data_IF_993454298038
#
_entry.id   IF_993454298038
#
_cell.length_a   1.000
_cell.length_b   1.000
_cell.length_c   1.000
_cell.angle_alpha   90.00
_cell.angle_beta   90.00
_cell.angle_gamma   90.00
#
_symmetry.space_group_name_H-M   'P 1'
#
loop_
_entity.id
_entity.type
_entity.pdbx_description
1 polymer ?
#
# COMPACT_ATOMS: atom_id res chain seq x y z
N UNK A 1 29.28 59.20 -28.33
CA UNK A 1 29.09 57.52 -28.32
C UNK A 1 27.71 57.36 -27.47
N UNK A 2 27.07 56.41 -28.22
CA UNK A 2 25.97 55.78 -28.04
C UNK A 2 26.12 54.26 -26.90
N UNK A 3 24.92 54.02 -26.00
CA UNK A 3 24.39 53.01 -25.31
C UNK A 3 23.71 53.36 -24.34
N UNK A 4 22.44 53.33 -23.93
CA UNK A 4 21.58 52.93 -24.10
C UNK A 4 21.28 51.70 -23.17
N UNK A 5 20.80 51.47 -22.03
CA UNK A 5 19.98 50.54 -21.49
C UNK A 5 20.19 49.21 -20.77
N UNK A 6 20.05 48.87 -19.86
CA UNK A 6 19.06 47.84 -19.49
C UNK A 6 19.19 47.77 -18.08
N UNK A 7 17.41 47.96 -17.68
CA UNK A 7 17.17 47.28 -16.30
C UNK A 7 16.66 46.09 -16.98
N UNK A 8 16.91 45.28 -15.99
CA UNK A 8 16.02 43.75 -16.01
C UNK A 8 15.87 42.95 -14.72
N UNK A 9 14.67 43.15 -13.86
CA UNK A 9 14.50 42.36 -13.29
C UNK A 9 14.73 41.09 -12.83
N UNK A 10 15.10 40.71 -11.56
CA UNK A 10 15.34 39.66 -10.92
C UNK A 10 13.75 38.99 -10.94
N UNK A 11 13.67 38.32 -11.73
CA UNK A 11 12.17 37.93 -11.74
C UNK A 11 12.73 36.50 -10.32
N UNK A 12 11.39 36.30 -9.61
CA UNK A 12 10.98 35.28 -8.69
C UNK A 12 11.25 33.85 -9.36
N UNK A 13 12.42 32.93 -8.61
CA UNK A 13 12.35 31.53 -8.81
C UNK A 13 11.56 31.42 -7.56
N UNK A 14 10.38 31.70 -7.45
CA UNK A 14 9.38 30.46 -7.21
C UNK A 14 9.13 29.36 -8.37
N UNK A 15 10.14 28.91 -8.50
CA UNK A 15 10.06 27.68 -8.79
C UNK A 15 9.06 26.80 -8.18
N UNK A 16 7.80 26.17 -7.94
CA UNK A 16 7.14 25.40 -7.10
C UNK A 16 7.66 23.99 -7.66
N UNK A 17 8.23 23.32 -6.56
CA UNK A 17 8.47 21.78 -6.62
C UNK A 17 7.26 21.25 -7.00
N UNK A 18 6.40 21.07 -8.14
CA UNK A 18 5.79 20.13 -8.51
C UNK A 18 6.19 18.83 -7.53
N UNK A 19 6.00 18.32 -6.68
CA UNK A 19 6.35 17.62 -5.87
C UNK A 19 5.43 16.60 -6.41
N UNK A 20 5.84 15.52 -7.45
CA UNK A 20 5.20 14.90 -8.65
C UNK A 20 4.83 13.63 -7.47
N UNK A 21 3.52 13.41 -6.80
CA UNK A 21 2.77 12.67 -5.39
C UNK A 21 3.04 11.37 -6.36
N UNK A 22 4.15 10.34 -5.04
CA UNK A 22 4.94 9.30 -5.35
C UNK A 22 3.81 8.45 -6.17
N UNK A 23 4.12 7.82 -7.44
CA UNK A 23 3.08 7.17 -7.78
C UNK A 23 2.35 5.74 -6.92
N UNK A 24 1.03 5.95 -6.85
CA UNK A 24 0.58 4.36 -6.41
C UNK A 24 0.97 3.55 -6.43
N UNK A 25 1.12 2.63 -6.36
CA UNK A 25 1.78 1.17 -7.17
C UNK A 25 0.29 0.22 -7.53
N UNK A 26 0.84 0.03 -8.78
CA UNK A 26 0.21 -0.98 -9.80
C UNK A 26 0.25 -2.65 -8.75
N UNK A 27 -0.78 -3.31 -7.85
CA UNK A 27 -0.68 -4.60 -7.31
C UNK A 27 -1.58 -5.32 -7.41
N UNK A 28 -1.57 -6.15 -7.37
CA UNK A 28 -2.26 -7.15 -7.09
C UNK A 28 -2.69 -7.50 -5.88
N UNK A 29 -4.02 -6.93 -5.24
CA UNK A 29 -4.33 -7.21 -3.65
C UNK A 29 -4.23 -8.86 -3.38
N UNK A 30 -4.76 -9.80 -4.07
CA UNK A 30 -4.84 -11.01 -4.09
C UNK A 30 -3.59 -11.79 -3.55
N UNK A 31 -2.13 -11.43 -4.26
CA UNK A 31 -0.99 -11.61 -3.71
C UNK A 31 -0.73 -13.15 -3.42
N UNK A 32 0.59 -13.62 -3.08
CA UNK A 32 -0.11 -15.14 -2.39
C UNK A 32 0.01 -15.31 -0.58
N UNK A 33 -0.31 -16.10 -0.42
CA UNK A 33 -0.40 -16.78 0.63
C UNK A 33 0.19 -17.38 1.46
N UNK A 34 0.76 -17.11 2.56
CA UNK A 34 2.59 -18.10 3.15
C UNK A 34 1.81 -18.19 4.35
N UNK A 35 2.33 -19.18 4.99
CA UNK A 35 2.02 -19.65 6.57
C UNK A 35 2.53 -18.29 7.73
N UNK A 36 1.80 -18.19 8.17
CA UNK A 36 2.06 -17.14 9.84
C UNK A 36 2.69 -18.14 10.51
N UNK A 37 3.74 -18.20 10.91
CA UNK A 37 4.71 -19.09 11.75
C UNK A 37 4.32 -18.38 13.36
N UNK A 38 4.13 -17.41 13.43
CA UNK A 38 3.46 -16.44 14.69
C UNK A 38 2.34 -17.43 15.11
N UNK A 39 1.74 -16.61 14.27
CA UNK A 39 -0.19 -17.15 14.52
C UNK A 39 -0.19 -18.36 14.85
N UNK A 40 0.66 -19.43 13.58
CA UNK A 40 0.18 -21.04 13.27
C UNK A 40 0.69 -20.98 15.23
N UNK A 41 1.88 -21.31 15.59
CA UNK A 41 2.29 -21.32 16.53
C UNK A 41 2.12 -21.22 18.18
N UNK A 42 1.25 -19.67 18.05
CA UNK A 42 0.47 -19.32 18.84
C UNK A 42 -0.83 -20.20 18.85
N UNK A 43 -1.62 -20.77 17.80
CA UNK A 43 -2.83 -21.29 18.00
C UNK A 43 -2.49 -22.96 18.44
N UNK A 44 -1.59 -23.17 17.79
CA UNK A 44 -1.06 -24.84 18.31
C UNK A 44 -0.84 -24.90 19.33
N UNK A 45 -0.07 -23.63 19.87
CA UNK A 45 0.40 -23.95 21.85
C UNK A 45 -1.31 -23.87 22.68
N UNK A 46 -1.93 -23.21 22.03
CA UNK A 46 -3.51 -23.62 22.63
C UNK A 46 -4.28 -24.79 22.22
N UNK A 47 -3.75 -25.78 21.53
CA UNK A 47 -4.57 -26.82 21.23
C UNK A 47 -5.40 -26.96 19.97
N UNK A 48 -4.92 -25.76 19.38
CA UNK A 48 -6.03 -25.44 17.87
C UNK A 48 -5.03 -26.07 16.79
N UNK A 49 -5.31 -26.75 16.45
CA UNK A 49 -5.14 -27.37 14.58
C UNK A 49 -5.15 -26.61 13.32
N UNK A 50 -4.26 -26.59 12.71
CA UNK A 50 -4.03 -26.09 11.35
C UNK A 50 -3.12 -24.98 11.39
N UNK A 51 -2.95 -24.67 9.99
CA UNK A 51 -1.82 -23.42 9.58
C UNK A 51 -3.16 -22.38 9.28
N UNK A 52 -2.37 -20.91 9.53
CA UNK A 52 -2.96 -19.48 9.26
C UNK A 52 -2.31 -19.24 8.63
N UNK A 53 -2.75 -18.22 7.32
CA UNK A 53 -1.54 -17.76 5.92
C UNK A 53 -2.00 -16.55 6.41
N UNK A 54 -0.95 -15.63 6.00
CA UNK A 54 -0.98 -14.10 5.96
C UNK A 54 -0.54 -14.06 4.23
N UNK A 55 -1.11 -12.65 4.01
CA UNK A 55 -0.98 -12.06 2.76
C UNK A 55 0.36 -11.27 2.10
N UNK A 56 1.16 -11.89 1.16
CA UNK A 56 2.20 -11.24 0.74
C UNK A 56 2.03 -10.95 -0.88
N UNK A 57 2.05 -9.55 -1.21
CA UNK A 57 2.21 -8.56 -2.13
C UNK A 57 3.33 -8.23 -2.45
N UNK A 58 3.24 -8.63 -4.16
CA UNK A 58 4.72 -7.85 -5.13
C UNK A 58 4.25 -6.51 -5.23
N UNK A 59 4.54 -6.09 -4.45
CA UNK A 59 5.12 -4.63 -4.96
C UNK A 59 6.49 -3.83 -5.25
N UNK A 60 5.83 -3.30 -6.41
CA UNK A 60 7.45 -3.02 -7.08
C UNK A 60 8.60 -3.77 -7.41
N UNK A 61 8.18 -5.36 -7.47
CA UNK A 61 8.82 -6.61 -7.68
C UNK A 61 9.33 -6.70 -6.00
N UNK A 62 8.75 -6.31 -5.12
CA UNK A 62 9.46 -6.50 -4.09
C UNK A 62 8.19 -7.32 -3.10
N UNK A 63 9.00 -8.21 -2.37
CA UNK A 63 7.98 -9.12 -1.25
C UNK A 63 7.52 -8.21 -0.31
N UNK A 64 5.78 -7.99 -0.13
CA UNK A 64 5.57 -7.27 1.15
C UNK A 64 4.69 -7.34 1.58
N UNK A 65 4.43 -7.57 3.16
CA UNK A 65 3.18 -7.99 3.95
C UNK A 65 1.80 -7.23 3.83
N UNK A 66 0.68 -8.12 3.71
CA UNK A 66 -0.24 -7.24 3.32
C UNK A 66 -0.92 -6.07 4.16
N UNK A 67 -0.53 -5.95 5.32
CA UNK A 67 -1.06 -5.20 6.83
C UNK A 67 0.07 -4.04 6.48
N UNK A 68 1.62 -3.67 5.76
CA UNK A 68 2.69 -3.18 6.09
C UNK A 68 2.17 -2.39 4.13
N UNK A 69 1.75 -2.68 3.48
CA UNK A 69 1.24 -2.59 2.26
C UNK A 69 -0.28 -1.56 2.78
N UNK A 70 -1.06 -1.83 3.38
CA UNK A 70 -2.23 -1.09 4.18
C UNK A 70 -1.50 0.15 5.10
N UNK A 71 -0.79 -0.40 5.45
CA UNK A 71 -0.15 0.99 6.63
C UNK A 71 -0.03 1.82 5.91
N UNK A 72 1.39 1.62 4.87
CA UNK A 72 2.28 2.68 4.01
C UNK A 72 1.22 3.37 2.62
N UNK A 73 0.78 2.45 2.25
CA UNK A 73 -0.22 3.21 1.27
C UNK A 73 -1.60 3.37 1.70
N UNK A 74 -2.30 3.00 2.18
CA UNK A 74 -3.60 3.38 2.70
C UNK A 74 -3.83 4.35 3.93
N UNK A 75 -2.69 4.96 4.32
CA UNK A 75 -2.87 5.81 5.78
C UNK A 75 -4.87 6.16 6.51
N UNK A 76 -5.56 6.65 5.51
CA UNK A 76 -6.83 6.94 5.23
C UNK A 76 -8.22 5.95 4.84
N UNK A 77 -9.16 5.68 6.34
CA UNK A 77 -9.76 4.68 5.52
C UNK A 77 -10.61 5.35 4.63
N UNK A 78 -10.84 6.56 4.85
CA UNK A 78 -12.10 7.50 4.05
C UNK A 78 -11.23 8.09 2.58
N UNK A 79 -10.36 6.99 1.92
CA UNK A 79 -9.84 7.37 1.24
C UNK A 79 -10.73 6.55 -0.46
N UNK A 80 -10.28 7.96 -1.16
CA UNK A 80 -11.38 7.80 -2.30
C UNK A 80 -10.52 6.61 -3.76
N UNK A 81 -9.01 6.36 -3.17
CA UNK A 81 -8.73 5.32 -3.96
C UNK A 81 -9.08 4.07 -4.01
N UNK A 82 -9.66 3.55 -5.08
CA UNK A 82 -9.98 2.17 -5.42
C UNK A 82 -9.02 1.15 -4.54
N UNK A 83 -7.98 0.84 -4.95
CA UNK A 83 -6.99 -0.12 -4.32
C UNK A 83 -6.96 -0.33 -3.25
N UNK A 84 -7.14 1.08 -2.47
CA UNK A 84 -6.95 1.03 -0.75
C UNK A 84 -8.50 1.17 0.12
N UNK A 85 -9.45 1.14 -0.93
CA UNK A 85 -10.89 0.91 -0.75
C UNK A 85 -11.10 -0.92 -0.75
N UNK A 86 -10.30 -1.35 -1.54
CA UNK A 86 -10.73 -2.70 -1.81
C UNK A 86 -9.66 -3.63 -0.93
N UNK A 87 -9.04 -2.97 -0.48
CA UNK A 87 -7.22 -3.46 0.09
C UNK A 87 -7.60 -3.45 1.93
N UNK A 88 -8.43 -2.60 2.05
CA UNK A 88 -9.01 -2.30 3.60
C UNK A 88 -10.41 -3.74 3.71
N UNK A 89 -11.14 -3.62 2.48
CA UNK A 89 -11.98 -4.89 2.22
C UNK A 89 -11.28 -5.81 2.54
N UNK A 90 -10.40 -6.63 1.46
CA UNK A 90 -9.38 -7.74 1.90
C UNK A 90 -9.14 -8.00 3.44
N UNK A 91 -8.69 -7.23 4.22
CA UNK A 91 -7.97 -6.96 5.40
C UNK A 91 -8.89 -7.03 6.72
N UNK A 92 -10.46 -6.38 6.27
CA UNK A 92 -11.75 -6.84 7.39
C UNK A 92 -11.62 -8.73 7.16
N UNK A 93 -11.90 -9.23 6.09
CA UNK A 93 -11.67 -10.24 5.68
C UNK A 93 -10.77 -11.23 6.31
N UNK A 94 -9.45 -10.42 6.07
CA UNK A 94 -7.83 -11.73 6.49
C UNK A 94 -7.99 -11.64 7.78
N UNK A 95 -8.46 -10.09 8.56
CA UNK A 95 -8.31 -9.69 10.09
C UNK A 95 -9.37 -10.91 10.76
N UNK A 96 -10.51 -11.48 10.36
CA UNK A 96 -11.58 -11.82 11.04
C UNK A 96 -11.17 -13.63 10.88
N UNK A 97 -11.08 -14.20 9.45
CA UNK A 97 -10.88 -15.91 9.32
C UNK A 97 -9.19 -16.18 9.17
N UNK A 98 -8.20 -14.76 8.69
CA UNK A 98 -6.86 -15.12 8.57
C UNK A 98 -6.93 -15.36 6.55
N UNK A 99 -5.78 -15.12 6.10
CA UNK A 99 -6.07 -14.40 4.76
C UNK A 99 -6.05 -16.05 3.97
N UNK A 100 -7.17 -15.67 2.92
CA UNK A 100 -8.04 -16.36 1.82
C UNK A 100 -7.54 -16.55 0.86
N UNK A 101 -7.69 -17.76 0.16
CA UNK A 101 -7.58 -17.48 -1.79
C UNK A 101 -8.90 -17.07 -1.95
N UNK A 102 -10.10 -17.01 -1.15
CA UNK A 102 -11.33 -16.75 -1.76
C UNK A 102 -12.09 -15.78 -1.21
N UNK A 103 -11.50 -14.70 -2.44
CA UNK A 103 -12.14 -13.26 -2.08
C UNK A 103 -13.26 -13.31 -2.72
N UNK A 104 -14.27 -12.36 -2.24
CA UNK A 104 -15.58 -12.16 -2.87
C UNK A 104 -15.23 -11.24 -4.17
N UNK A 105 -16.26 -11.41 -5.60
CA UNK A 105 -16.13 -11.28 -6.40
C UNK A 105 -15.71 -9.72 -6.49
N UNK A 106 -15.45 -8.70 -7.49
CA UNK A 106 -15.20 -7.15 -7.18
C UNK A 106 -14.60 -6.59 -6.06
N UNK A 107 -13.80 -7.43 -5.60
CA UNK A 107 -12.23 -7.19 -5.10
C UNK A 107 -11.16 -7.44 -6.06
#
# INVERSE_FOLDING_TARGET
MLRLIMLTTAGLLLGGCLQEEPAFPNVDLHGRLVVDQEVTGARQAQGIQGEYYKRVLSVNGQDMAFNDFVHHYCPDSNTRNETCIKAFRIKKIDDVSGATRFLPNGL
#
